data_IF_042528553023
#
_entry.id   IF_042528553023
#
_cell.length_a   1.000
_cell.length_b   1.000
_cell.length_c   1.000
_cell.angle_alpha   90.00
_cell.angle_beta   90.00
_cell.angle_gamma   90.00
#
_symmetry.space_group_name_H-M   'P 1'
#
loop_
_entity.id
_entity.type
_entity.pdbx_description
1 polymer ?
#
# COMPACT_ATOMS: atom_id res chain seq x y z
N UNK A 1 -73.34 2.90 -3.85
CA UNK A 1 -72.88 3.01 -5.41
C UNK A 1 -71.73 4.36 -5.19
N UNK A 2 -70.99 4.41 -4.92
CA UNK A 2 -69.71 3.55 -5.13
C UNK A 2 -69.86 3.72 -6.65
N UNK A 3 -68.06 4.04 -6.68
CA UNK A 3 -67.16 3.48 -8.16
C UNK A 3 -67.47 4.81 -8.94
N UNK A 4 -66.52 6.25 -8.79
CA UNK A 4 -65.59 6.73 -9.52
C UNK A 4 -64.65 7.28 -8.80
N UNK A 5 -63.77 6.08 -8.00
CA UNK A 5 -62.75 5.99 -7.34
C UNK A 5 -61.04 6.36 -8.34
N UNK A 6 -60.20 6.71 -8.08
CA UNK A 6 -58.86 6.96 -8.50
C UNK A 6 -58.82 6.86 -10.09
N UNK A 7 -58.77 7.97 -10.69
CA UNK A 7 -58.27 8.33 -12.39
C UNK A 7 -57.26 9.71 -12.30
N UNK A 8 -57.38 10.47 -10.97
CA UNK A 8 -56.11 11.61 -11.23
C UNK A 8 -55.19 11.67 -10.10
N UNK A 9 -54.89 10.66 -9.63
CA UNK A 9 -53.48 10.85 -8.64
C UNK A 9 -52.44 9.60 -9.55
N UNK A 10 -52.87 9.65 -10.65
CA UNK A 10 -51.39 8.47 -11.60
C UNK A 10 -51.18 9.41 -12.44
N UNK A 11 -50.68 11.06 -11.93
CA UNK A 11 -50.24 12.06 -12.68
C UNK A 11 -48.90 12.51 -12.07
N UNK A 12 -48.51 11.57 -11.01
CA UNK A 12 -46.67 11.11 -10.82
C UNK A 12 -46.17 10.14 -11.74
N UNK A 13 -45.51 10.87 -11.93
CA UNK A 13 -44.36 10.21 -13.69
C UNK A 13 -45.01 9.93 -14.66
N UNK A 14 -45.76 11.04 -15.08
CA UNK A 14 -45.70 10.82 -16.60
C UNK A 14 -44.21 11.28 -17.16
N UNK A 15 -43.73 10.28 -17.79
CA UNK A 15 -42.49 10.06 -18.46
C UNK A 15 -42.86 11.12 -20.19
N UNK A 16 -42.38 12.05 -20.27
CA UNK A 16 -42.48 13.48 -21.47
C UNK A 16 -42.47 12.41 -22.18
N UNK A 17 -43.40 11.29 -23.24
CA UNK A 17 -42.76 10.60 -24.28
C UNK A 17 -42.81 11.87 -25.76
N UNK A 18 -42.84 13.33 -25.63
CA UNK A 18 -42.43 13.98 -26.77
C UNK A 18 -40.77 14.06 -26.76
N UNK A 19 -40.01 13.54 -26.16
CA UNK A 19 -38.52 13.45 -26.83
C UNK A 19 -38.32 11.86 -26.77
N UNK A 20 -37.30 11.71 -27.85
CA UNK A 20 -36.74 10.10 -27.91
C UNK A 20 -35.83 10.52 -27.02
N UNK A 21 -35.72 8.83 -26.63
CA UNK A 21 -34.57 8.46 -25.20
C UNK A 21 -33.15 9.08 -25.49
N UNK A 22 -33.02 9.02 -26.82
CA UNK A 22 -31.76 10.15 -27.05
C UNK A 22 -31.30 11.39 -27.03
N UNK A 23 -32.36 12.53 -26.64
CA UNK A 23 -32.62 13.85 -26.40
C UNK A 23 -31.72 14.31 -25.05
N UNK A 24 -31.28 15.42 -25.80
CA UNK A 24 -30.19 16.05 -25.15
C UNK A 24 -30.82 17.52 -25.60
N UNK A 25 -31.20 17.91 -24.08
CA UNK A 25 -31.72 19.75 -24.19
C UNK A 25 -30.61 20.48 -24.23
N UNK A 26 -30.10 20.91 -25.74
CA UNK A 26 -28.84 21.92 -25.76
C UNK A 26 -28.88 22.86 -25.12
N UNK A 27 -29.91 23.70 -24.69
CA UNK A 27 -30.04 24.77 -23.64
C UNK A 27 -29.69 24.62 -22.23
N UNK A 28 -29.78 23.57 -21.50
CA UNK A 28 -29.93 23.51 -20.02
C UNK A 28 -28.59 22.21 -20.33
N UNK A 29 -28.17 21.43 -20.87
CA UNK A 29 -27.23 20.62 -20.31
C UNK A 29 -25.96 20.48 -20.26
N UNK A 30 -25.40 22.01 -20.87
CA UNK A 30 -24.43 22.59 -20.34
C UNK A 30 -24.33 23.63 -18.95
N UNK A 31 -25.19 23.77 -18.75
CA UNK A 31 -25.72 25.11 -17.19
C UNK A 31 -24.46 24.23 -16.38
N UNK A 32 -24.76 22.61 -15.98
CA UNK A 32 -24.40 22.13 -14.71
C UNK A 32 -22.52 21.78 -14.62
N UNK A 33 -22.12 22.56 -15.79
CA UNK A 33 -20.81 22.15 -15.94
C UNK A 33 -19.77 22.66 -15.07
N UNK A 34 -19.54 21.89 -14.20
CA UNK A 34 -18.51 22.91 -13.38
C UNK A 34 -17.14 22.75 -13.64
N UNK A 35 -16.20 23.57 -13.66
CA UNK A 35 -14.74 23.09 -13.42
C UNK A 35 -14.52 23.36 -12.38
N UNK A 36 -13.13 22.38 -12.27
CA UNK A 36 -12.36 22.40 -11.13
C UNK A 36 -13.49 22.15 -9.91
N UNK A 37 -14.68 21.87 -9.29
CA UNK A 37 -14.86 21.87 -8.20
C UNK A 37 -14.83 20.75 -6.76
N UNK A 38 -13.66 20.36 -7.14
CA UNK A 38 -12.46 19.43 -6.46
C UNK A 38 -11.26 19.48 -6.44
N UNK A 39 -10.72 20.94 -6.57
CA UNK A 39 -9.58 21.69 -7.04
C UNK A 39 -8.77 21.64 -5.51
N UNK A 40 -8.14 20.87 -4.64
CA UNK A 40 -7.20 20.81 -3.81
C UNK A 40 -6.23 21.48 -4.18
N UNK A 41 -5.96 23.06 -3.26
CA UNK A 41 -4.41 23.60 -3.62
C UNK A 41 -3.12 22.81 -3.03
N UNK A 42 -2.35 22.51 -3.67
CA UNK A 42 -0.98 22.03 -3.14
C UNK A 42 0.00 22.60 -2.55
N UNK A 43 -0.24 22.29 -1.30
CA UNK A 43 0.64 23.03 -0.20
C UNK A 43 2.14 22.71 -0.31
N UNK A 44 2.84 23.82 -0.21
CA UNK A 44 4.27 23.41 -0.47
C UNK A 44 4.99 22.40 0.67
N UNK A 45 4.73 22.67 1.82
CA UNK A 45 5.72 22.04 3.07
C UNK A 45 5.44 20.30 2.27
N UNK A 46 3.64 20.10 2.49
CA UNK A 46 3.05 18.59 2.30
C UNK A 46 3.63 17.99 1.20
N UNK A 47 3.87 18.95 0.18
CA UNK A 47 4.35 18.69 -1.57
C UNK A 47 5.89 18.16 -1.07
N UNK A 48 6.12 18.64 -1.03
CA UNK A 48 7.97 18.30 -0.25
C UNK A 48 8.18 17.19 0.54
N UNK A 49 7.21 17.40 1.49
CA UNK A 49 7.41 16.18 2.31
C UNK A 49 6.65 14.78 2.20
N UNK A 50 5.46 14.99 0.29
CA UNK A 50 5.72 13.37 0.21
C UNK A 50 6.79 13.32 -1.14
N UNK A 51 7.15 14.42 -1.70
CA UNK A 51 8.63 13.79 -2.50
C UNK A 51 9.67 12.91 -1.65
N UNK A 52 9.39 13.26 -0.56
CA UNK A 52 10.78 12.28 0.13
C UNK A 52 10.58 10.91 -0.51
N UNK A 53 9.42 9.87 -0.17
CA UNK A 53 9.54 9.05 -1.05
C UNK A 53 9.97 8.19 -1.62
N UNK A 54 9.56 9.35 -2.95
CA UNK A 54 11.19 9.25 -4.35
C UNK A 54 12.16 9.36 -3.71
N UNK A 55 12.60 10.19 -3.18
CA UNK A 55 14.28 10.69 -2.76
C UNK A 55 14.83 9.30 -1.69
N UNK A 56 13.80 8.71 -1.45
CA UNK A 56 14.54 7.69 -0.39
C UNK A 56 14.51 6.50 -1.34
N UNK A 57 13.80 6.42 -2.04
CA UNK A 57 14.22 5.20 -3.22
C UNK A 57 15.08 5.34 -4.05
N UNK A 58 15.53 6.61 -4.62
CA UNK A 58 16.30 7.46 -5.45
C UNK A 58 17.67 7.00 -4.68
N UNK A 59 17.82 7.70 -3.68
CA UNK A 59 18.99 7.04 -2.60
C UNK A 59 19.36 5.99 -2.52
N UNK A 60 18.58 4.97 -1.82
CA UNK A 60 18.81 3.47 -2.11
C UNK A 60 19.37 3.18 -3.36
N UNK A 61 18.61 3.22 -4.44
CA UNK A 61 19.73 2.79 -5.91
C UNK A 61 21.44 3.64 -5.95
N UNK A 62 20.65 4.59 -5.61
CA UNK A 62 22.35 5.52 -5.63
C UNK A 62 23.56 4.79 -4.77
N UNK A 63 22.90 4.86 -3.80
CA UNK A 63 23.47 3.65 -2.72
C UNK A 63 24.21 2.42 -3.30
N UNK A 64 23.14 1.48 -3.47
CA UNK A 64 23.33 0.04 -3.93
C UNK A 64 24.81 0.28 -5.01
N UNK A 65 24.50 1.26 -6.00
CA UNK A 65 25.10 1.28 -6.89
C UNK A 65 26.67 2.11 -6.82
N UNK A 66 26.62 2.96 -5.72
CA UNK A 66 28.38 2.99 -5.19
C UNK A 66 29.02 1.83 -4.03
N UNK A 67 27.99 0.95 -3.87
CA UNK A 67 28.87 0.06 -2.64
C UNK A 67 29.05 -0.90 -3.76
N UNK A 68 28.43 -1.46 -5.53
CA UNK A 68 28.34 -2.33 -6.00
C UNK A 68 30.25 -1.55 -6.87
N UNK A 69 30.35 -0.18 -7.40
CA UNK A 69 31.38 0.38 -7.94
C UNK A 69 32.79 0.00 -6.86
N UNK A 70 32.30 0.12 -5.22
CA UNK A 70 33.52 0.16 -4.84
C UNK A 70 33.78 -1.04 -4.43
N UNK A 71 33.05 -1.92 -4.17
CA UNK A 71 32.73 -3.66 -4.33
C UNK A 71 33.93 -4.05 -6.03
N UNK A 72 33.64 -3.49 -7.11
CA UNK A 72 34.27 -3.47 -8.17
C UNK A 72 35.73 -3.14 -8.72
N UNK A 73 36.02 -1.46 -7.57
CA UNK A 73 37.02 -1.41 -7.80
C UNK A 73 38.25 -1.93 -6.77
N UNK A 74 37.59 -2.84 -5.64
CA UNK A 74 38.55 -3.77 -4.84
C UNK A 74 38.95 -2.94 -3.63
N UNK A 75 38.38 -1.80 -3.79
CA UNK A 75 38.46 -0.63 -2.48
C UNK A 75 37.15 -1.00 -1.02
N UNK A 76 36.25 -2.06 -1.05
CA UNK A 76 35.34 -2.14 0.40
C UNK A 76 35.12 -3.63 -0.22
N UNK A 77 35.30 -4.48 0.86
CA UNK A 77 34.71 -5.66 1.05
C UNK A 77 33.48 -6.15 0.68
N UNK A 78 32.80 -6.57 -0.21
CA UNK A 78 31.51 -6.94 -0.20
C UNK A 78 30.84 -7.62 0.98
N UNK A 79 31.37 -8.38 2.11
CA UNK A 79 31.26 -8.67 2.94
C UNK A 79 31.27 -8.01 4.44
N UNK A 80 32.06 -6.28 4.33
CA UNK A 80 31.68 -5.98 4.99
C UNK A 80 30.46 -5.04 4.81
N UNK A 81 30.18 -4.89 3.41
CA UNK A 81 29.21 -3.89 2.94
C UNK A 81 27.80 -5.07 3.35
N UNK A 82 27.70 -6.36 2.84
CA UNK A 82 26.29 -6.81 3.82
C UNK A 82 26.59 -6.99 5.09
N UNK A 83 27.74 -7.33 5.48
CA UNK A 83 27.66 -6.98 7.23
C UNK A 83 26.78 -6.20 8.25
N UNK A 84 27.47 -5.04 7.48
CA UNK A 84 26.83 -3.59 7.95
C UNK A 84 25.33 -3.52 7.26
N UNK A 85 24.81 -3.80 6.36
CA UNK A 85 23.01 -4.35 5.62
C UNK A 85 22.99 -5.14 6.38
N UNK A 86 23.06 -6.29 7.03
CA UNK A 86 22.79 -7.43 7.65
C UNK A 86 22.27 -6.50 8.84
N UNK A 87 22.94 -6.00 9.58
CA UNK A 87 23.00 -5.49 10.92
C UNK A 87 21.67 -4.50 11.09
N UNK A 88 21.74 -3.33 9.92
CA UNK A 88 20.99 -2.95 9.55
C UNK A 88 19.48 -3.38 9.77
N UNK A 89 19.42 -4.14 8.47
CA UNK A 89 18.21 -5.13 8.47
C UNK A 89 17.26 -5.61 9.61
N UNK A 90 18.81 -6.29 10.68
CA UNK A 90 18.31 -6.74 12.05
C UNK A 90 17.92 -5.67 13.04
N UNK A 91 18.15 -4.39 12.84
CA UNK A 91 17.92 -3.54 14.08
C UNK A 91 16.68 -2.78 13.43
N UNK A 92 16.70 -2.50 12.36
CA UNK A 92 15.08 -2.12 11.55
C UNK A 92 14.45 -3.49 12.36
N UNK A 93 14.60 -4.82 11.94
CA UNK A 93 13.51 -5.52 12.44
C UNK A 93 13.34 -5.30 13.65
N UNK A 94 14.06 -5.30 14.75
CA UNK A 94 14.11 -5.17 16.32
C UNK A 94 13.41 -4.09 16.88
N UNK A 95 13.62 -2.94 15.91
CA UNK A 95 12.65 -1.49 15.90
C UNK A 95 11.51 -1.55 15.32
N UNK A 96 11.10 -2.40 14.61
CA UNK A 96 9.65 -2.56 14.48
C UNK A 96 9.10 -3.51 15.35
N UNK A 97 9.83 -4.48 15.77
CA UNK A 97 9.22 -5.38 16.48
C UNK A 97 8.93 -4.47 17.94
N UNK A 98 9.90 -3.75 18.38
CA UNK A 98 9.68 -2.81 19.90
C UNK A 98 8.50 -1.83 19.59
N UNK A 99 8.20 -1.27 18.51
CA UNK A 99 7.06 -0.57 18.80
C UNK A 99 5.17 -0.96 18.86
N UNK A 100 5.52 -1.79 17.58
CA UNK A 100 4.32 -3.17 17.75
C UNK A 100 4.35 -3.52 19.07
N UNK A 101 5.31 -3.97 19.57
CA UNK A 101 4.83 -3.79 21.24
C UNK A 101 4.47 -3.37 22.49
N UNK A 102 4.82 -1.83 21.83
CA UNK A 102 3.87 -0.72 22.25
C UNK A 102 2.33 -0.92 22.64
N UNK A 103 2.59 -0.58 20.59
CA UNK A 103 0.80 -0.41 20.37
C UNK A 103 -0.19 -1.64 20.94
N UNK A 104 0.75 -3.21 21.23
CA UNK A 104 -0.47 -4.11 21.28
C UNK A 104 -0.69 -4.04 22.98
N UNK A 105 0.34 -3.09 23.91
CA UNK A 105 0.33 -2.98 25.35
C UNK A 105 -0.84 -1.77 25.39
N UNK A 106 -0.76 -1.02 24.58
CA UNK A 106 -1.40 0.52 24.73
C UNK A 106 -3.03 -0.45 24.58
N UNK A 107 -3.44 -0.83 23.27
CA UNK A 107 -4.35 -1.11 22.70
C UNK A 107 -5.20 -2.44 24.02
N UNK A 108 -4.09 -3.24 24.32
CA UNK A 108 -5.03 -4.07 25.77
C UNK A 108 -5.03 -2.69 26.76
N UNK A 109 -4.30 -2.25 27.12
CA UNK A 109 -4.36 -1.33 28.37
C UNK A 109 -6.08 -0.37 27.89
N UNK A 110 -6.65 -0.46 26.72
CA UNK A 110 -7.52 0.57 26.70
C UNK A 110 -8.63 -0.69 26.14
N UNK A 111 -8.70 -1.45 25.95
CA UNK A 111 -9.44 -2.66 26.21
C UNK A 111 -9.97 -2.75 27.48
N UNK A 112 -8.68 -2.99 28.45
CA UNK A 112 -9.24 -3.20 29.85
C UNK A 112 -9.91 -1.96 30.20
N UNK A 113 -9.25 -1.00 30.28
CA UNK A 113 -10.44 0.02 30.98
C UNK A 113 -11.60 0.47 30.60
N UNK A 114 -11.77 0.44 29.32
CA UNK A 114 -13.07 0.05 28.53
C UNK A 114 -14.31 -0.91 29.15
N UNK A 115 -13.51 -1.71 29.37
CA UNK A 115 -14.50 -3.01 29.95
C UNK A 115 -14.93 -2.80 31.54
N UNK A 116 -13.68 -1.99 32.48
CA UNK A 116 -13.97 -1.60 33.57
C UNK A 116 -14.74 -0.04 33.68
N UNK A 117 -14.71 0.38 32.77
CA UNK A 117 -16.07 1.87 32.72
C UNK A 117 -17.64 1.54 32.41
N UNK A 118 -17.50 0.35 31.89
CA UNK A 118 -19.13 -0.40 31.63
C UNK A 118 -20.30 -0.74 32.61
N UNK A 119 -19.58 -0.90 33.68
CA UNK A 119 -20.24 -1.31 35.10
C UNK A 119 -20.79 -0.40 35.92
N UNK A 120 -20.44 0.53 36.03
CA UNK A 120 -20.46 2.07 36.83
C UNK A 120 -21.72 2.63 37.11
N UNK A 121 -22.52 2.34 35.84
CA UNK A 121 -23.64 3.17 35.03
C UNK A 121 -24.54 2.79 35.66
N UNK A 122 -24.76 1.69 36.10
CA UNK A 122 -26.61 1.38 36.84
C UNK A 122 -26.16 1.11 38.38
N UNK A 123 -26.15 2.55 39.38
CA UNK A 123 -26.95 2.38 40.19
C UNK A 123 -27.00 4.17 40.67
N UNK A 124 -28.06 4.60 41.33
CA UNK A 124 -28.47 5.56 42.37
C UNK A 124 -28.51 6.59 41.57
N UNK A 125 -29.88 7.11 41.13
CA UNK A 125 -30.52 8.03 41.78
C UNK A 125 -31.70 8.42 42.12
N UNK A 126 -32.38 8.09 43.26
CA UNK A 126 -33.77 7.76 43.90
C UNK A 126 -33.48 8.75 45.23
N UNK A 127 -33.96 10.36 44.72
CA UNK A 127 -33.77 11.01 45.85
C UNK A 127 -35.72 12.21 45.84
N UNK A 128 -36.04 12.03 46.73
CA UNK A 128 -37.33 13.12 47.19
C UNK A 128 -37.19 14.21 46.75
N UNK A 129 -38.20 15.43 46.63
CA UNK A 129 -38.34 16.22 46.43
C UNK A 129 -38.34 16.86 47.94
N UNK A 130 -38.55 18.24 48.42
CA UNK A 130 -39.94 18.62 48.49
C UNK A 130 -39.97 19.82 47.75
N UNK A 131 -40.59 20.51 47.37
CA UNK A 131 -41.19 21.91 46.40
C UNK A 131 -40.84 23.30 47.33
N UNK A 132 -41.36 24.52 46.37
CA UNK A 132 -41.48 25.77 46.77
C UNK A 132 -42.58 26.07 46.05
N UNK A 133 -43.50 26.79 45.95
CA UNK A 133 -44.27 27.58 44.52
C UNK A 133 -44.67 28.75 44.72
N UNK A 134 -44.33 29.54 43.78
CA UNK A 134 -45.17 30.53 43.04
C UNK A 134 -45.46 30.90 41.79
N UNK A 135 -46.74 31.02 41.39
CA UNK A 135 -47.06 31.17 40.45
C UNK A 135 -47.78 32.54 39.54
N UNK A 136 -47.00 32.45 37.91
CA UNK A 136 -48.23 34.11 37.42
C UNK A 136 -48.57 33.37 35.77
N UNK A 137 -50.05 33.92 36.05
CA UNK A 137 -50.52 33.49 34.46
C UNK A 137 -50.59 34.70 33.60
N UNK A 138 -50.88 34.45 32.19
CA UNK A 138 -51.74 33.63 31.72
C UNK A 138 -51.43 34.53 30.35
N UNK A 139 -51.89 33.84 29.01
CA UNK A 139 -52.74 32.84 28.42
C UNK A 139 -51.61 31.82 27.46
N UNK A 140 -53.18 31.24 26.91
CA UNK A 140 -52.82 30.28 25.79
C UNK A 140 -53.21 31.00 24.12
N UNK A 141 -52.53 30.77 23.37
CA UNK A 141 -53.82 29.34 22.27
C UNK A 141 -53.22 28.61 21.06
N UNK A 142 -53.10 27.37 20.70
CA UNK A 142 -52.31 26.11 19.73
C UNK A 142 -52.89 26.13 18.50
N UNK A 143 -52.02 25.27 17.65
CA UNK A 143 -52.14 24.51 17.10
C UNK A 143 -51.32 23.48 16.75
N UNK A 144 -52.22 22.09 16.66
CA UNK A 144 -51.24 20.81 16.51
C UNK A 144 -51.25 20.08 15.53
N UNK A 145 -50.74 19.25 14.32
CA UNK A 145 -50.99 17.66 14.32
C UNK A 145 -49.33 17.03 14.02
N UNK A 146 -48.87 16.04 14.37
CA UNK A 146 -49.29 14.67 14.18
C UNK A 146 -48.49 14.39 13.20
N UNK A 147 -47.89 13.44 13.58
CA UNK A 147 -46.93 12.36 12.31
C UNK A 147 -47.66 10.83 12.12
N UNK A 148 -47.33 10.40 10.75
CA UNK A 148 -47.99 8.84 10.63
C UNK A 148 -47.27 8.06 9.89
N UNK A 149 -47.24 6.62 10.37
CA UNK A 149 -46.29 6.00 9.60
C UNK A 149 -47.59 5.05 8.57
N UNK A 150 -46.73 5.10 7.63
CA UNK A 150 -46.93 3.61 6.10
C UNK A 150 -45.46 3.29 5.50
N UNK A 151 -45.74 1.90 6.14
CA UNK A 151 -45.48 0.54 6.01
C UNK A 151 -45.15 -0.27 4.01
N UNK A 152 -44.44 -0.55 3.89
CA UNK A 152 -44.09 -1.25 2.70
C UNK A 152 -45.10 -2.58 2.58
N UNK A 153 -45.13 -2.57 1.40
CA UNK A 153 -45.47 -3.93 0.45
C UNK A 153 -44.86 -4.16 -0.93
N UNK A 154 -44.80 -5.59 -1.09
CA UNK A 154 -43.93 -6.34 -1.98
C UNK A 154 -44.17 -6.61 -3.40
N UNK A 155 -43.42 -6.76 -4.70
CA UNK A 155 -43.92 -7.98 -5.52
C UNK A 155 -43.90 -7.25 -7.16
N UNK A 156 -43.93 -7.68 -8.27
CA UNK A 156 -42.69 -8.72 -8.76
C UNK A 156 -43.26 -8.45 -10.20
N UNK A 157 -42.27 -8.70 -10.97
CA UNK A 157 -42.48 -9.04 -12.50
C UNK A 157 -41.10 -8.53 -13.29
N UNK A 158 -40.79 -9.74 -14.04
CA UNK A 158 -40.06 -9.67 -15.40
C UNK A 158 -40.81 -9.81 -16.48
N UNK A 159 -40.29 -10.05 -17.60
CA UNK A 159 -39.25 -10.19 -18.18
C UNK A 159 -38.51 -9.54 -19.49
N UNK A 160 -37.59 -9.97 -20.06
CA UNK A 160 -36.71 -10.01 -21.42
C UNK A 160 -36.77 -8.64 -22.52
N UNK A 161 -35.73 -8.02 -23.05
CA UNK A 161 -34.55 -8.87 -23.33
C UNK A 161 -33.65 -7.57 -24.24
N UNK A 162 -32.26 -8.36 -24.40
CA UNK A 162 -31.42 -7.79 -25.78
C UNK A 162 -30.15 -6.38 -24.99
N UNK A 163 -29.29 -6.33 -24.55
CA UNK A 163 -28.10 -5.85 -24.94
C UNK A 163 -26.83 -6.49 -25.62
N UNK A 164 -26.56 -5.34 -26.70
CA UNK A 164 -25.78 -6.13 -27.35
C UNK A 164 -23.94 -5.85 -27.12
N UNK A 165 -23.13 -6.72 -26.70
CA UNK A 165 -21.62 -6.70 -26.06
C UNK A 165 -20.77 -5.91 -27.60
N UNK A 166 -19.84 -5.32 -27.28
CA UNK A 166 -18.79 -4.73 -28.40
C UNK A 166 -17.58 -5.85 -27.91
N UNK A 167 -16.93 -6.37 -28.45
CA UNK A 167 -15.89 -7.60 -27.92
C UNK A 167 -14.66 -7.00 -28.25
N UNK A 168 -13.41 -7.02 -27.36
CA UNK A 168 -12.32 -6.85 -27.12
C UNK A 168 -11.59 -7.67 -26.76
N UNK A 169 -10.36 -8.05 -27.83
CA UNK A 169 -9.68 -9.45 -27.60
C UNK A 169 -8.62 -9.76 -26.81
N UNK A 170 -9.07 -10.75 -26.07
CA UNK A 170 -8.16 -11.09 -24.88
C UNK A 170 -6.93 -12.11 -25.38
N UNK A 171 -5.48 -12.02 -24.91
CA UNK A 171 -4.50 -12.05 -25.33
C UNK A 171 -4.55 -13.18 -24.45
N UNK A 172 -4.27 -14.61 -23.97
CA UNK A 172 -4.61 -15.37 -22.92
C UNK A 172 -2.51 -15.56 -21.86
N UNK A 173 -2.62 -15.28 -20.85
CA UNK A 173 -1.56 -15.72 -20.35
C UNK A 173 -1.88 -15.99 -19.16
N UNK A 174 -1.49 -17.01 -18.49
CA UNK A 174 -1.72 -18.03 -17.37
C UNK A 174 -0.83 -16.99 -15.94
N UNK A 175 -1.60 -16.97 -14.86
CA UNK A 175 -0.81 -16.95 -13.66
C UNK A 175 0.06 -18.39 -13.31
N UNK A 176 1.10 -18.26 -12.54
CA UNK A 176 1.65 -19.14 -11.53
C UNK A 176 1.81 -18.60 -10.13
N UNK A 177 0.80 -18.78 -9.05
CA UNK A 177 1.28 -18.70 -8.06
C UNK A 177 2.07 -19.55 -7.96
N UNK A 178 2.96 -18.81 -7.08
CA UNK A 178 4.32 -19.33 -6.73
C UNK A 178 4.50 -20.08 -5.23
N UNK A 179 3.70 -20.73 -4.55
CA UNK A 179 3.92 -21.46 -3.51
C UNK A 179 4.95 -23.03 -3.91
N UNK A 180 5.66 -22.56 -3.44
CA UNK A 180 7.35 -23.63 -3.01
C UNK A 180 6.60 -24.31 -2.08
N UNK A 181 6.32 -25.79 -2.22
CA UNK A 181 5.85 -26.79 -1.79
C UNK A 181 6.36 -28.00 -2.43
N UNK A 182 7.43 -29.00 -2.51
CA UNK A 182 7.98 -30.10 -3.21
C UNK A 182 6.94 -31.10 -3.06
N UNK A 183 6.23 -32.02 -3.95
CA UNK A 183 5.66 -33.09 -3.80
C UNK A 183 6.02 -34.02 -4.36
N UNK A 184 6.78 -35.50 -3.90
CA UNK A 184 7.20 -36.83 -4.20
C UNK A 184 5.85 -37.48 -4.98
N UNK A 185 5.90 -38.06 -5.82
CA UNK A 185 5.63 -39.02 -6.74
C UNK A 185 4.97 -40.55 -6.07
N UNK A 186 3.89 -40.87 -6.04
CA UNK A 186 3.43 -42.36 -6.22
C UNK A 186 1.67 -42.35 -6.99
N UNK A 187 2.27 -43.48 -8.10
CA UNK A 187 1.08 -43.67 -8.59
C UNK A 187 -0.07 -44.37 -8.17
N UNK A 188 -2.03 -43.95 -9.02
CA UNK A 188 -2.39 -45.15 -8.96
C UNK A 188 -4.11 -44.36 -9.84
N UNK A 189 -4.81 -45.49 -11.09
CA UNK A 189 -6.09 -44.89 -11.56
C UNK A 189 -6.90 -45.56 -10.99
N UNK A 190 -8.09 -45.39 -11.73
CA UNK A 190 -9.45 -44.66 -11.77
C UNK A 190 -11.06 -45.67 -11.32
N UNK A 191 -11.37 -45.00 -10.60
CA UNK A 191 -13.07 -45.78 -10.54
C UNK A 191 -14.16 -44.97 -9.90
N UNK A 192 -14.91 -44.29 -11.17
CA UNK A 192 -16.54 -44.40 -10.65
C UNK A 192 -17.42 -43.31 -9.82
N UNK A 193 -18.19 -42.58 -10.46
CA UNK A 193 -19.61 -41.73 -10.31
C UNK A 193 -20.54 -41.69 -9.05
N UNK A 194 -20.87 -40.73 -9.24
CA UNK A 194 -22.40 -40.30 -9.00
C UNK A 194 -22.66 -39.75 -6.99
N UNK A 195 -23.56 -38.78 -7.27
CA UNK A 195 -24.00 -38.27 -5.90
C UNK A 195 -24.28 -36.80 -5.58
N UNK A 196 -25.45 -36.39 -6.00
CA UNK A 196 -25.46 -34.67 -5.64
C UNK A 196 -26.31 -35.14 -4.05
N UNK A 197 -25.95 -33.93 -3.47
CA UNK A 197 -26.95 -32.97 -2.25
C UNK A 197 -26.21 -32.90 -1.49
N UNK A 198 -26.70 -31.56 -0.46
CA UNK A 198 -25.91 -30.64 -0.09
C UNK A 198 -25.55 -30.32 1.11
N UNK A 199 -24.71 -29.48 1.36
CA UNK A 199 -24.30 -28.27 2.71
C UNK A 199 -25.13 -29.38 4.31
N UNK A 200 -23.45 -29.33 5.05
CA UNK A 200 -23.87 -29.23 6.49
C UNK A 200 -22.56 -28.39 6.48
N UNK A 201 -21.93 -27.34 7.60
CA UNK A 201 -20.70 -26.78 8.23
C UNK A 201 -20.44 -27.22 9.13
N UNK A 202 -20.08 -28.84 9.09
CA UNK A 202 -19.48 -29.16 10.06
C UNK A 202 -17.96 -28.42 10.77
N UNK A 203 -18.15 -28.06 11.82
CA UNK A 203 -16.89 -27.50 12.78
C UNK A 203 -16.21 -28.27 13.00
N UNK A 204 -14.68 -28.71 12.11
CA UNK A 204 -13.63 -29.25 13.15
C UNK A 204 -13.12 -29.00 13.70
N UNK A 205 -13.31 -29.78 15.05
CA UNK A 205 -12.89 -29.32 16.49
C UNK A 205 -11.49 -30.75 16.40
N UNK A 206 -10.28 -30.50 16.58
CA UNK A 206 -9.62 -31.61 16.51
C UNK A 206 -8.91 -31.64 18.05
N UNK A 207 -9.21 -33.17 18.44
CA UNK A 207 -8.82 -33.48 20.04
C UNK A 207 -7.33 -33.61 20.08
N UNK A 208 -7.12 -33.08 21.69
CA UNK A 208 -5.86 -32.91 21.81
C UNK A 208 -4.94 -33.99 21.44
N UNK A 209 -3.63 -33.92 21.80
CA UNK A 209 -2.50 -34.87 21.78
C UNK A 209 -1.01 -34.35 21.20
N UNK A 210 -0.65 -33.34 21.04
CA UNK A 210 0.82 -32.91 20.89
C UNK A 210 0.86 -31.64 21.65
N UNK A 211 1.94 -31.71 22.70
CA UNK A 211 2.91 -31.37 23.55
C UNK A 211 3.66 -29.97 23.08
N UNK A 212 2.85 -29.46 22.14
CA UNK A 212 3.50 -28.58 21.49
C UNK A 212 3.59 -27.20 22.72
N UNK A 213 4.77 -27.13 22.94
CA UNK A 213 5.32 -25.68 23.43
C UNK A 213 4.54 -24.76 23.37
N UNK A 214 3.98 -24.16 24.20
CA UNK A 214 2.94 -23.17 23.41
C UNK A 214 3.03 -21.39 24.25
N UNK A 215 4.76 -21.55 22.73
CA UNK A 215 5.21 -20.22 22.20
C UNK A 215 4.05 -19.23 21.98
N UNK A 216 4.38 -17.72 22.48
CA UNK A 216 3.67 -16.34 22.37
C UNK A 216 3.69 -16.58 20.78
N UNK A 217 2.20 -16.24 19.97
CA UNK A 217 2.20 -15.84 18.57
C UNK A 217 3.21 -15.32 17.86
N UNK A 218 3.88 -14.16 18.74
CA UNK A 218 4.98 -13.52 18.29
C UNK A 218 5.92 -14.19 18.28
N UNK A 219 6.31 -15.24 19.24
CA UNK A 219 7.66 -16.35 18.98
C UNK A 219 7.36 -17.24 18.24
N UNK A 220 6.29 -17.29 17.74
CA UNK A 220 5.95 -18.29 16.23
C UNK A 220 6.31 -17.36 14.47
N UNK A 221 5.77 -16.02 15.03
CA UNK A 221 6.17 -15.20 13.49
C UNK A 221 7.76 -15.05 13.48
N UNK A 222 8.14 -14.59 14.64
CA UNK A 222 9.64 -14.62 14.71
C UNK A 222 10.71 -16.23 14.24
N UNK A 223 9.79 -16.91 14.30
CA UNK A 223 10.85 -18.31 14.34
C UNK A 223 10.21 -18.60 12.82
N UNK A 224 8.98 -18.10 11.92
CA UNK A 224 8.71 -18.01 10.87
C UNK A 224 9.63 -17.64 9.87
N UNK A 225 9.88 -16.21 10.46
CA UNK A 225 10.78 -15.42 9.51
C UNK A 225 12.27 -15.27 9.76
N UNK A 226 12.89 -15.86 10.64
CA UNK A 226 14.30 -16.95 11.02
C UNK A 226 14.15 -17.90 10.19
N UNK A 227 13.23 -19.06 9.81
CA UNK A 227 12.92 -20.25 8.93
C UNK A 227 13.35 -19.31 7.68
N UNK A 228 11.96 -18.10 7.04
CA UNK A 228 12.29 -17.88 5.71
C UNK A 228 13.51 -17.10 5.38
N UNK A 229 13.71 -16.58 6.75
CA UNK A 229 15.77 -15.92 5.85
C UNK A 229 16.83 -16.87 6.14
N UNK A 230 16.70 -17.89 6.66
CA UNK A 230 17.79 -19.18 6.69
C UNK A 230 17.62 -19.67 5.56
N UNK A 231 16.31 -19.95 5.10
CA UNK A 231 16.19 -20.75 3.75
C UNK A 231 16.42 -19.63 2.39
N UNK A 232 16.58 -18.27 2.39
CA UNK A 232 17.14 -17.01 1.70
C UNK A 232 18.14 -17.50 1.30
N UNK A 233 19.34 -17.62 2.69
CA UNK A 233 20.66 -17.07 2.83
C UNK A 233 21.40 -18.76 2.42
N UNK A 234 20.49 -19.94 2.71
CA UNK A 234 20.85 -21.07 2.31
C UNK A 234 21.11 -21.37 0.72
N UNK A 235 19.95 -20.62 0.34
CA UNK A 235 19.69 -20.99 -1.32
C UNK A 235 20.25 -20.52 -1.91
N UNK A 236 20.48 -19.13 -1.85
CA UNK A 236 21.61 -18.00 -2.58
C UNK A 236 23.24 -18.82 -2.08
N UNK A 237 23.45 -19.01 -1.17
CA UNK A 237 25.27 -19.63 -0.90
C UNK A 237 24.75 -21.20 -2.00
N UNK A 238 24.34 -21.55 -2.30
CA UNK A 238 23.96 -22.84 -3.30
C UNK A 238 23.55 -22.55 -4.50
N UNK A 239 22.78 -21.61 -4.56
CA UNK A 239 22.75 -20.78 -6.25
C UNK A 239 24.00 -19.46 -6.70
N UNK A 240 24.98 -19.26 -5.97
CA UNK A 240 25.98 -18.19 -5.99
C UNK A 240 26.96 -18.84 -7.47
N UNK A 241 27.13 -19.94 -7.52
CA UNK A 241 28.13 -20.33 -8.85
C UNK A 241 26.76 -20.50 -10.37
N UNK A 242 25.71 -20.75 -10.32
CA UNK A 242 24.85 -20.44 -11.05
C UNK A 242 25.00 -19.06 -11.35
N UNK A 243 24.68 -17.98 -10.80
CA UNK A 243 24.03 -16.87 -10.73
C UNK A 243 25.60 -16.07 -11.26
N UNK A 244 26.69 -16.62 -10.70
CA UNK A 244 27.80 -15.97 -11.46
C UNK A 244 27.92 -16.32 -13.17
N UNK A 245 28.05 -17.77 -13.13
CA UNK A 245 27.82 -18.50 -14.77
C UNK A 245 26.79 -17.59 -15.34
N UNK A 246 25.73 -17.36 -15.05
CA UNK A 246 24.60 -17.39 -16.27
C UNK A 246 24.57 -16.43 -17.07
N UNK A 247 25.53 -14.92 -16.92
CA UNK A 247 25.82 -14.34 -17.87
C UNK A 247 27.09 -13.98 -18.54
N UNK A 248 27.74 -15.46 -18.21
CA UNK A 248 28.91 -15.57 -18.75
C UNK A 248 29.89 -15.23 -20.22
N UNK A 249 28.81 -15.91 -21.09
CA UNK A 249 28.90 -15.69 -22.93
C UNK A 249 28.46 -14.00 -22.83
N UNK A 250 27.48 -13.13 -22.38
CA UNK A 250 27.25 -11.51 -22.49
C UNK A 250 28.48 -10.96 -22.51
N UNK A 251 28.45 -10.35 -23.57
CA UNK A 251 29.47 -8.76 -23.16
C UNK A 251 29.19 -7.50 -22.31
N UNK A 252 30.45 -7.43 -21.65
CA UNK A 252 30.61 -6.12 -20.62
C UNK A 252 29.74 -5.17 -21.13
N UNK A 253 29.74 -4.53 -21.82
CA UNK A 253 29.16 -3.32 -22.17
C UNK A 253 27.39 -3.27 -22.63
N UNK A 254 27.13 -4.79 -23.01
CA UNK A 254 25.39 -5.03 -22.52
C UNK A 254 25.27 -4.87 -21.34
N UNK A 255 25.84 -5.79 -20.35
CA UNK A 255 25.69 -6.34 -19.05
C UNK A 255 25.66 -4.56 -18.34
N UNK A 256 26.53 -3.53 -18.78
CA UNK A 256 26.51 -2.41 -17.95
C UNK A 256 24.90 -1.05 -18.44
N UNK A 257 24.83 -1.51 -19.92
CA UNK A 257 23.67 -1.01 -20.43
C UNK A 257 22.23 -1.76 -19.63
N UNK A 258 21.92 -2.84 -20.15
CA UNK A 258 21.11 -3.55 -19.71
C UNK A 258 20.73 -3.34 -17.57
N UNK A 259 22.14 -3.34 -16.65
CA UNK A 259 21.63 -3.01 -15.58
C UNK A 259 21.00 -1.47 -15.29
N UNK A 260 21.76 -0.45 -16.06
CA UNK A 260 21.51 0.98 -16.41
C UNK A 260 19.92 1.12 -16.88
N UNK A 261 19.10 0.24 -17.85
CA UNK A 261 18.08 0.19 -18.10
C UNK A 261 16.95 -0.76 -17.38
N UNK A 262 17.35 -1.51 -16.18
CA UNK A 262 16.66 -2.47 -15.51
C UNK A 262 16.53 -1.48 -14.27
N UNK A 263 17.68 -0.37 -13.92
CA UNK A 263 17.63 -0.07 -12.49
C UNK A 263 16.77 1.19 -12.90
N UNK A 264 16.55 2.02 -14.33
CA UNK A 264 15.57 3.04 -14.70
C UNK A 264 14.46 2.45 -14.46
N UNK A 265 14.07 1.40 -14.90
CA UNK A 265 12.70 0.16 -15.17
C UNK A 265 12.25 0.13 -13.65
N UNK A 266 13.57 -0.56 -12.74
CA UNK A 266 12.77 -0.25 -11.26
C UNK A 266 12.32 1.12 -10.57
N UNK A 267 13.41 2.46 -10.34
CA UNK A 267 13.23 3.55 -10.55
C UNK A 267 11.31 4.17 -10.62
N UNK A 268 11.24 3.80 -12.39
CA UNK A 268 10.07 4.85 -12.66
C UNK A 268 8.55 3.24 -12.25
N UNK A 269 8.96 1.96 -12.45
CA UNK A 269 8.35 1.29 -12.01
C UNK A 269 7.62 0.99 -10.34
N UNK A 270 8.41 1.47 -9.61
CA UNK A 270 8.36 1.96 -8.03
C UNK A 270 6.70 2.47 -7.94
N UNK A 271 6.40 1.61 -7.15
CA UNK A 271 4.81 1.87 -6.44
C UNK A 271 5.30 3.03 -5.18
N UNK A 272 5.52 4.56 -5.34
CA UNK A 272 5.47 5.87 -4.78
C UNK A 272 4.01 5.52 -3.84
N UNK A 273 2.82 5.60 -4.15
CA UNK A 273 1.88 5.46 -2.95
C UNK A 273 1.79 5.56 -2.23
N UNK A 274 1.54 6.51 -1.35
CA UNK A 274 1.61 6.78 0.10
C UNK A 274 -0.23 5.88 0.59
N UNK A 275 -1.46 5.52 -0.20
CA UNK A 275 -2.43 5.17 0.03
C UNK A 275 -2.27 3.72 -0.12
N UNK A 276 -3.41 2.92 0.85
CA UNK A 276 -3.95 1.48 0.55
C UNK A 276 -4.71 1.21 -0.47
N UNK A 277 -5.45 1.94 -1.45
CA UNK A 277 -6.52 1.72 -2.24
C UNK A 277 -6.03 0.96 -3.95
N UNK A 278 -4.66 1.10 -3.96
CA UNK A 278 -4.38 0.54 -5.11
C UNK A 278 -2.83 -0.14 -5.24
N UNK A 279 -3.13 -1.64 -4.96
CA UNK A 279 -2.27 -2.54 -4.68
C UNK A 279 -2.01 -2.62 -6.28
N UNK A 280 -1.22 -1.92 -7.13
CA UNK A 280 -0.04 -2.47 -8.23
C UNK A 280 0.85 -4.08 -7.71
N UNK A 281 1.03 -4.87 -8.14
CA UNK A 281 1.99 -5.76 -7.63
C UNK A 281 3.56 -5.52 -7.84
N UNK A 282 3.79 -4.99 -6.92
CA UNK A 282 5.27 -4.58 -6.24
C UNK A 282 6.31 -5.28 -6.55
N UNK A 283 6.01 -6.79 -7.68
CA UNK A 283 7.11 -7.34 -8.13
C UNK A 283 7.71 -6.75 -9.35
N UNK A 284 6.93 -5.78 -10.24
CA UNK A 284 7.97 -5.66 -11.30
C UNK A 284 9.04 -4.76 -11.11
N UNK A 285 9.12 -3.77 -10.21
CA UNK A 285 10.29 -2.93 -9.65
C UNK A 285 11.36 -3.80 -8.98
N UNK A 286 10.65 -4.69 -8.19
CA UNK A 286 11.89 -5.34 -7.14
C UNK A 286 12.10 -6.43 -7.70
N UNK A 287 11.64 -6.96 -8.89
CA UNK A 287 12.10 -8.14 -9.92
C UNK A 287 13.36 -7.00 -11.21
N UNK A 288 12.82 -6.04 -11.81
CA UNK A 288 13.95 -5.25 -11.84
C UNK A 288 14.86 -5.20 -11.86
N UNK A 289 14.95 -4.86 -10.25
CA UNK A 289 16.26 -4.48 -9.10
C UNK A 289 17.22 -5.63 -9.08
N UNK A 290 16.17 -6.59 -8.92
CA UNK A 290 17.40 -8.04 -8.90
C UNK A 290 17.82 -8.54 -10.05
N UNK A 291 17.13 -8.51 -11.01
CA UNK A 291 17.52 -8.48 -12.38
C UNK A 291 18.70 -7.93 -12.37
N UNK A 292 18.82 -6.77 -12.40
CA UNK A 292 19.74 -5.52 -12.58
C UNK A 292 21.17 -6.11 -11.44
N UNK A 293 21.07 -6.37 -10.46
CA UNK A 293 21.66 -6.83 -9.27
C UNK A 293 22.26 -8.18 -9.67
N UNK A 294 21.48 -9.36 -10.02
CA UNK A 294 22.47 -10.76 -10.29
C UNK A 294 23.40 -10.42 -11.51
N UNK A 295 22.79 -9.72 -13.00
CA UNK A 295 23.38 -9.38 -13.73
C UNK A 295 25.11 -8.74 -13.76
N UNK A 296 24.69 -7.35 -12.82
CA UNK A 296 25.89 -6.97 -11.88
C UNK A 296 26.82 -7.87 -11.58
N UNK A 297 26.32 -8.77 -10.44
CA UNK A 297 26.96 -9.70 -9.50
C UNK A 297 27.50 -10.88 -10.10
N UNK A 298 27.14 -11.08 -11.22
CA UNK A 298 28.14 -12.26 -12.04
C UNK A 298 29.32 -11.70 -12.50
N UNK A 299 29.57 -10.39 -12.67
CA UNK A 299 30.77 -9.87 -13.24
C UNK A 299 32.06 -10.11 -12.36
N UNK A 300 31.62 -9.84 -11.03
CA UNK A 300 32.54 -10.22 -9.82
C UNK A 300 33.48 -11.17 -9.92
N UNK A 301 34.62 -11.20 -9.09
CA UNK A 301 35.61 -12.08 -9.67
C UNK A 301 35.71 -13.41 -8.91
N UNK A 302 34.79 -13.22 -7.54
CA UNK A 302 34.57 -14.56 -6.63
C UNK A 302 33.03 -14.80 -6.47
N UNK A 303 32.88 -16.04 -5.99
CA UNK A 303 31.39 -16.30 -5.64
C UNK A 303 31.04 -16.06 -4.22
N UNK A 304 31.60 -15.57 -3.48
CA UNK A 304 31.49 -14.77 -1.95
C UNK A 304 31.16 -13.09 -2.62
N UNK A 305 31.56 -12.92 -3.37
CA UNK A 305 31.28 -11.84 -3.61
C UNK A 305 29.72 -11.71 -4.53
N UNK A 306 29.83 -12.15 -5.36
CA UNK A 306 28.39 -12.28 -5.93
C UNK A 306 26.78 -13.21 -5.04
N UNK A 307 27.63 -13.68 -3.81
CA UNK A 307 26.36 -14.09 -2.94
C UNK A 307 26.32 -12.43 -1.98
N UNK A 308 27.32 -11.80 -1.88
CA UNK A 308 26.77 -11.04 -1.05
C UNK A 308 26.28 -9.62 -1.37
N UNK A 309 26.39 -9.41 -2.84
CA UNK A 309 25.99 -8.51 -3.87
C UNK A 309 24.76 -8.82 -4.03
N UNK A 310 24.26 -10.14 -3.70
CA UNK A 310 22.79 -10.55 -4.21
C UNK A 310 21.69 -10.76 -2.87
N UNK A 311 22.81 -10.50 -1.53
CA UNK A 311 21.75 -11.11 -0.50
C UNK A 311 21.68 -9.16 0.38
N UNK A 312 23.05 -8.35 -0.02
CA UNK A 312 22.73 -6.39 -0.25
C UNK A 312 21.44 -6.31 -1.22
N UNK A 313 21.18 -6.62 -2.70
CA UNK A 313 20.17 -6.38 -3.62
C UNK A 313 19.17 -6.76 -2.57
N UNK A 314 18.33 -8.08 -2.12
CA UNK A 314 17.71 -8.27 -1.17
C UNK A 314 17.09 -7.51 -0.03
N UNK A 315 17.90 -6.98 0.73
CA UNK A 315 17.96 -6.14 1.51
C UNK A 315 17.66 -4.96 1.27
N UNK A 316 18.57 -4.16 0.41
CA UNK A 316 17.79 -2.75 -0.20
C UNK A 316 16.75 -2.69 -1.18
N UNK A 317 16.62 -3.27 -1.84
CA UNK A 317 15.19 -3.39 -2.43
C UNK A 317 13.75 -4.91 -2.67
N UNK A 318 13.88 -5.20 -1.30
CA UNK A 318 13.21 -6.14 -0.87
C UNK A 318 12.51 -5.90 0.26
N UNK A 319 13.55 -5.57 1.29
CA UNK A 319 13.20 -5.46 3.01
C UNK A 319 13.28 -4.19 3.25
N UNK A 320 13.96 -3.23 2.70
CA UNK A 320 14.05 -2.09 3.06
C UNK A 320 12.76 -0.88 3.31
N UNK A 321 12.22 -1.28 1.64
CA UNK A 321 11.12 -0.56 1.02
C UNK A 321 10.11 -0.86 2.09
N UNK A 322 9.84 -2.29 2.44
CA UNK A 322 8.96 -2.39 3.31
C UNK A 322 9.01 -1.78 4.70
N UNK A 323 10.16 -1.87 5.48
CA UNK A 323 10.94 -1.19 6.69
C UNK A 323 10.19 0.33 6.32
N UNK A 324 10.42 1.12 5.07
CA UNK A 324 10.39 2.52 5.29
C UNK A 324 8.85 2.82 5.38
N UNK A 325 8.30 1.87 4.77
CA UNK A 325 6.39 2.09 4.60
C UNK A 325 6.01 1.94 6.28
N UNK A 326 6.59 1.02 7.14
CA UNK A 326 5.93 0.82 8.48
C UNK A 326 6.60 2.11 9.06
N UNK A 327 7.69 2.75 9.60
CA UNK A 327 8.21 3.38 9.68
C UNK A 327 7.68 4.79 9.94
N UNK A 328 7.26 5.19 8.49
CA UNK A 328 6.58 6.47 8.04
C UNK A 328 5.10 6.54 8.46
N UNK A 329 4.41 5.19 9.05
CA UNK A 329 3.46 4.89 9.38
C UNK A 329 3.03 4.97 11.03
N UNK A 330 4.47 5.07 11.21
CA UNK A 330 4.25 5.33 12.94
C UNK A 330 5.17 6.65 13.38
N UNK A 331 6.09 7.13 12.94
CA UNK A 331 6.75 8.16 13.32
C UNK A 331 7.25 8.88 12.02
N UNK A 332 6.78 10.86 11.64
CA UNK A 332 6.61 11.53 10.66
C UNK A 332 8.53 12.00 11.46
N UNK A 333 8.69 11.43 12.74
CA UNK A 333 10.15 12.03 12.61
C UNK A 333 11.35 10.82 12.37
N UNK A 334 10.74 9.98 12.64
CA UNK A 334 11.89 8.70 11.90
C UNK A 334 11.72 8.77 10.24
N UNK A 335 10.83 8.97 9.88
CA UNK A 335 10.72 9.29 8.28
C UNK A 335 11.79 10.45 7.52
N UNK A 336 11.61 11.24 8.62
CA UNK A 336 12.36 12.44 8.23
C UNK A 336 14.04 12.27 8.91
N UNK A 337 14.26 11.82 9.73
CA UNK A 337 16.02 11.34 9.92
C UNK A 337 16.42 9.77 9.13
N UNK A 338 15.62 9.11 8.51
CA UNK A 338 15.77 8.14 7.38
C UNK A 338 16.41 8.84 6.29
N UNK A 339 15.65 9.78 6.24
CA UNK A 339 15.54 10.57 4.88
C UNK A 339 16.84 11.24 4.54
N UNK A 340 17.32 12.42 5.30
CA UNK A 340 18.27 12.88 5.62
C UNK A 340 19.46 11.91 5.62
N UNK A 341 19.84 10.44 6.22
CA UNK A 341 20.71 9.27 6.64
C UNK A 341 21.66 9.25 5.05
N UNK A 342 19.76 8.68 4.37
CA UNK A 342 20.37 8.12 3.21
C UNK A 342 20.78 9.36 2.08
N UNK A 343 20.31 10.33 2.42
CA UNK A 343 20.63 11.53 1.42
C UNK A 343 22.70 11.60 1.59
N UNK A 344 22.91 11.90 3.32
CA UNK A 344 23.85 11.97 3.28
C UNK A 344 24.90 10.41 2.86
N UNK A 345 24.15 9.50 3.00
CA UNK A 345 25.31 8.11 2.71
C UNK A 345 25.15 8.31 1.36
N UNK A 346 24.16 8.84 0.35
CA UNK A 346 24.27 8.79 -0.92
C UNK A 346 25.59 9.70 -1.40
N UNK A 347 25.49 10.82 -0.98
CA UNK A 347 25.92 11.69 -1.51
C UNK A 347 27.27 12.05 -0.65
N UNK A 348 27.91 10.94 0.09
CA UNK A 348 29.27 10.41 0.59
C UNK A 348 29.59 9.54 -0.56
N UNK A 349 29.05 8.45 -0.35
CA UNK A 349 29.22 7.38 -1.20
C UNK A 349 29.51 7.66 -2.60
N UNK A 350 29.26 8.42 -3.65
CA UNK A 350 29.27 8.80 -4.82
C UNK A 350 30.13 9.70 -5.11
N UNK A 351 30.28 11.16 -3.79
CA UNK A 351 31.60 11.47 -3.91
C UNK A 351 32.96 10.88 -3.49
N UNK A 352 33.08 10.00 -2.36
CA UNK A 352 33.97 8.76 -2.50
C UNK A 352 34.08 7.96 -3.46
N UNK A 353 33.60 7.51 -4.68
CA UNK A 353 33.56 6.61 -5.90
C UNK A 353 34.28 7.59 -7.03
N UNK A 354 33.65 9.03 -7.08
CA UNK A 354 34.38 9.97 -7.66
C UNK A 354 35.88 10.10 -7.29
N UNK A 355 36.36 10.50 -6.12
CA UNK A 355 37.16 11.52 -5.69
C UNK A 355 38.56 10.12 -5.63
N UNK A 356 38.04 9.32 -5.58
CA UNK A 356 39.40 7.97 -5.40
C UNK A 356 38.96 7.62 -4.21
N UNK A 357 38.33 8.07 -3.18
CA UNK A 357 37.89 7.55 -1.46
C UNK A 357 38.55 8.72 -0.70
N UNK A 358 38.72 9.73 -1.08
CA UNK A 358 39.29 11.15 -0.29
C UNK A 358 38.11 11.45 0.40
N UNK A 359 38.45 11.00 2.21
CA UNK A 359 37.12 11.41 2.70
C UNK A 359 36.83 13.19 3.13
N UNK A 360 37.57 14.19 2.42
CA UNK A 360 37.31 15.21 2.90
C UNK A 360 36.06 15.31 1.39
N UNK A 361 36.67 14.84 0.17
CA UNK A 361 35.14 15.08 -0.68
C UNK A 361 34.00 13.97 -0.46
N UNK A 362 34.32 13.22 0.44
CA UNK A 362 33.41 12.37 1.18
C UNK A 362 31.92 13.64 1.75
N UNK A 363 32.76 14.30 2.84
CA UNK A 363 32.27 15.30 3.73
C UNK A 363 31.65 16.15 2.46
N UNK A 364 32.36 16.99 1.51
CA UNK A 364 31.83 17.63 0.34
C UNK A 364 30.52 16.62 -0.41
N UNK A 365 31.21 15.77 -0.75
CA UNK A 365 29.62 15.44 -1.35
C UNK A 365 28.43 14.77 -0.42
N UNK A 366 28.37 14.62 0.93
CA UNK A 366 27.63 15.16 1.95
C UNK A 366 26.73 16.36 2.02
N UNK A 367 27.81 17.24 1.96
CA UNK A 367 27.00 18.76 1.72
C UNK A 367 26.45 18.94 0.54
N UNK A 368 27.23 18.69 -0.84
CA UNK A 368 26.77 19.35 -2.23
C UNK A 368 25.29 18.50 -2.34
N UNK A 369 25.39 16.88 -1.99
CA UNK A 369 24.19 15.88 -2.17
C UNK A 369 22.85 16.62 -1.20
N UNK A 370 23.25 17.05 0.03
CA UNK A 370 22.31 17.42 0.69
C UNK A 370 21.63 18.73 0.41
N UNK A 371 22.09 19.81 -0.32
CA UNK A 371 22.25 20.89 -1.00
C UNK A 371 21.10 20.79 -2.40
N UNK A 372 21.78 19.71 -3.74
CA UNK A 372 21.35 19.12 -4.40
C UNK A 372 19.67 18.15 -4.06
N UNK A 373 19.86 18.16 -3.41
CA UNK A 373 18.83 17.42 -3.08
C UNK A 373 17.57 18.15 -2.33
N UNK A 374 17.74 19.01 -1.65
CA UNK A 374 17.08 20.18 -1.23
C UNK A 374 16.50 20.94 -2.08
N UNK A 375 17.35 21.30 -3.26
CA UNK A 375 16.92 22.28 -4.43
C UNK A 375 16.07 21.17 -5.31
N UNK A 376 16.15 20.13 -5.20
CA UNK A 376 15.66 19.35 -6.23
C UNK A 376 13.89 19.03 -6.11
N UNK A 377 13.55 19.16 -4.56
CA UNK A 377 12.73 18.69 -3.71
C UNK A 377 11.84 19.96 -4.00
N UNK A 378 12.78 21.00 -3.70
CA UNK A 378 11.80 22.55 -3.53
C UNK A 378 11.37 22.28 -5.01
N UNK A 379 12.73 23.17 -6.01
CA UNK A 379 11.97 22.80 -7.46
C UNK A 379 11.16 22.35 -7.91
N UNK A 380 11.03 20.72 -7.54
CA UNK A 380 9.83 19.65 -8.44
C UNK A 380 8.56 20.52 -7.80
N UNK A 381 8.44 20.40 -6.05
CA UNK A 381 7.22 20.84 -5.45
C UNK A 381 6.81 22.37 -6.17
N UNK A 382 8.05 23.55 -6.44
CA UNK A 382 7.20 24.34 -7.25
C UNK A 382 6.64 24.56 -8.22
N UNK A 383 7.25 23.81 -9.58
CA UNK A 383 6.92 23.51 -10.54
C UNK A 383 5.51 22.60 -10.64
N UNK A 384 4.98 21.80 -9.82
CA UNK A 384 3.76 21.06 -9.29
C UNK A 384 2.78 22.06 -9.04
N UNK A 385 3.09 23.12 -8.31
CA UNK A 385 2.46 24.28 -7.81
C UNK A 385 2.23 24.97 -9.06
N UNK A 386 2.95 25.84 -9.72
CA UNK A 386 2.70 26.03 -10.82
C UNK A 386 2.05 25.54 -12.07
N UNK A 387 2.04 23.92 -12.18
CA UNK A 387 0.84 22.89 -13.46
C UNK A 387 -0.12 23.68 -12.72
N UNK A 388 -0.56 23.62 -11.28
CA UNK A 388 -1.87 23.48 -11.26
C UNK A 388 -2.54 24.42 -11.61
N UNK A 389 -2.05 25.91 -12.22
CA UNK A 389 -3.30 26.75 -12.88
C UNK A 389 -3.43 26.44 -14.18
N UNK A 390 -2.91 25.13 -14.59
CA UNK A 390 -3.11 24.54 -16.07
C UNK A 390 -4.17 23.07 -16.02
N UNK A 391 -4.41 22.64 -14.87
CA UNK A 391 -4.97 21.73 -14.42
C UNK A 391 -6.75 22.03 -14.77
N UNK A 392 -7.31 21.41 -15.86
CA UNK A 392 -8.46 21.54 -16.68
C UNK A 392 -9.55 20.42 -16.07
N UNK A 393 -10.22 20.38 -14.89
CA UNK A 393 -10.89 18.91 -15.09
C UNK A 393 -12.54 19.69 -15.11
N UNK A 394 -13.39 18.86 -15.82
CA UNK A 394 -14.79 19.80 -16.26
C UNK A 394 -15.43 18.33 -15.39
N UNK A 395 -16.77 18.87 -14.57
CA UNK A 395 -17.69 17.72 -14.74
C UNK A 395 -18.46 17.96 -14.90
N UNK A 396 -19.61 16.99 -15.40
CA UNK A 396 -20.79 17.26 -15.25
C UNK A 396 -21.70 16.22 -14.81
N UNK A 397 -23.39 16.21 -14.35
CA UNK A 397 -24.01 15.66 -13.95
C UNK A 397 -23.95 14.52 -14.48
N UNK A 398 -23.50 14.13 -15.70
CA UNK A 398 -22.99 12.58 -16.28
C UNK A 398 -22.05 11.86 -15.84
N UNK A 399 -21.26 12.24 -14.83
CA UNK A 399 -19.73 11.81 -14.42
C UNK A 399 -20.16 10.90 -13.14
N UNK A 400 -19.73 9.14 -13.46
CA UNK A 400 -20.26 8.17 -13.02
C UNK A 400 -19.73 8.87 -11.08
N UNK A 401 -20.90 8.93 -10.34
CA UNK A 401 -21.43 9.09 -9.16
C UNK A 401 -19.92 8.52 -8.31
N UNK A 402 -19.27 8.79 -7.69
CA UNK A 402 -18.55 8.32 -6.97
C UNK A 402 -18.67 8.14 -5.11
N UNK A 403 -18.78 7.08 -4.92
CA UNK A 403 -19.60 6.73 -3.35
C UNK A 403 -18.75 7.25 -2.17
N UNK A 404 -19.14 8.23 -1.85
CA UNK A 404 -19.07 8.68 -0.80
C UNK A 404 -19.01 8.03 0.88
N UNK A 405 -17.63 7.80 1.37
CA UNK A 405 -16.89 6.84 2.02
C UNK A 405 -17.30 7.52 3.46
N UNK A 406 -18.65 7.92 3.95
CA UNK A 406 -18.96 8.71 5.15
C UNK A 406 -17.80 7.24 6.51
N UNK A 407 -16.66 7.45 6.91
CA UNK A 407 -16.16 6.72 7.84
C UNK A 407 -17.12 7.72 9.22
N UNK A 408 -17.31 6.66 9.96
CA UNK A 408 -18.72 6.90 11.25
C UNK A 408 -19.59 7.53 10.87
N UNK A 409 -20.66 7.00 11.64
CA UNK A 409 -21.77 7.70 12.34
C UNK A 409 -21.10 7.10 13.52
N UNK A 410 -20.86 8.07 14.81
CA UNK A 410 -20.75 7.68 15.94
C UNK A 410 -22.42 7.85 16.74
#
# INVERSE_FOLDING_TARGET
>A
MHTKAIELDVAGALIDDSYPDNYTDEETFLDHLQRNPRLRPYEFWPLVADSTIIVQHVCSVVIFVCCFTGIFQERVSPQTVVGWATVGTVAGWVLRDWWQGKEEVERAAMLQDGAFGGNDAISNTSSSGPGSATAVTEPATPIAEASSTIRRLSGAGLPDTHSRNPSATSVTSTQPNASFVATSEMNAMPGAASGVQPFTSTSHITPYGSTALTFSPRTQERLTTAKSALLIYCSLLGLSPILKSLTRSTSSDSIWALSFWLMILNVFTFDYGAGPEVRFPASLSTNAALMASTVLASRLPNTTHVFSLTLFSIEVFGLFPVFRRHLRHHSWTGHLWLTTSLVIMAGTGLSLVISGGGWGFGILGALLGALATGMSMGMTSWWLIGLQRYKNEIRGPWDPARPVIRRGWD
#
